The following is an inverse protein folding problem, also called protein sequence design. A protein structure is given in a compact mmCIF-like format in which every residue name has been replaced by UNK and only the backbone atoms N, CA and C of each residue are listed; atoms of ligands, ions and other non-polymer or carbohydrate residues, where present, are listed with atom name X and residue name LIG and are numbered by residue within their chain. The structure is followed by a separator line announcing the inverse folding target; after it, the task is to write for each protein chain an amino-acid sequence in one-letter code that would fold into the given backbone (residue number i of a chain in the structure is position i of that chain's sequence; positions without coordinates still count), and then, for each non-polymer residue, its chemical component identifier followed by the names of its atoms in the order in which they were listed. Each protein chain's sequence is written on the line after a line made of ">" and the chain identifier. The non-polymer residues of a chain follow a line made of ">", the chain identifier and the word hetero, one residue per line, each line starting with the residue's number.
data_IF_323989448821
#
_entry.id   IF_323989448821
#
_cell.length_a   1.000
_cell.length_b   1.000
_cell.length_c   1.000
_cell.angle_alpha   90.00
_cell.angle_beta   90.00
_cell.angle_gamma   90.00
#
_symmetry.space_group_name_H-M   'P 1'
#
loop_
_entity.id
_entity.type
_entity.pdbx_description
1 polymer ?
#
# COMPACT_ATOMS: atom_id res chain seq x y z
N UNK A 1 12.24 -40.81 -91.61
CA UNK A 1 12.50 -39.30 -91.31
C UNK A 1 10.93 -38.53 -90.58
N UNK A 2 11.45 -38.76 -89.03
CA UNK A 2 12.15 -37.45 -88.53
C UNK A 2 11.13 -36.23 -88.62
N UNK A 3 10.16 -35.96 -87.76
CA UNK A 3 10.64 -34.61 -86.98
C UNK A 3 9.23 -34.86 -85.61
N UNK A 4 10.35 -34.98 -84.47
CA UNK A 4 9.18 -34.56 -83.53
C UNK A 4 9.70 -33.06 -82.97
N UNK A 5 7.96 -32.58 -82.75
CA UNK A 5 8.03 -31.19 -82.04
C UNK A 5 7.96 -31.43 -80.41
N UNK A 6 8.67 -31.10 -79.82
CA UNK A 6 9.30 -30.61 -78.83
C UNK A 6 8.78 -29.32 -78.78
N UNK A 7 7.67 -29.37 -78.18
CA UNK A 7 6.98 -28.12 -77.33
C UNK A 7 7.73 -26.99 -76.06
N UNK A 8 8.74 -26.51 -75.99
CA UNK A 8 9.41 -25.78 -74.92
C UNK A 8 8.36 -24.66 -73.88
N UNK A 9 7.77 -25.58 -72.65
CA UNK A 9 7.46 -24.61 -71.72
C UNK A 9 8.15 -23.81 -71.07
N UNK A 10 8.42 -22.35 -71.29
CA UNK A 10 8.97 -21.41 -70.41
C UNK A 10 8.70 -21.32 -69.22
N UNK A 11 8.68 -21.51 -68.15
CA UNK A 11 8.31 -21.59 -67.12
C UNK A 11 9.26 -19.99 -66.66
N UNK A 12 8.49 -18.83 -66.60
CA UNK A 12 9.01 -17.62 -66.17
C UNK A 12 8.97 -17.91 -64.24
N UNK A 13 10.16 -18.53 -63.74
CA UNK A 13 10.35 -18.55 -62.62
C UNK A 13 11.17 -17.05 -61.98
N UNK A 14 9.11 -16.39 -61.95
CA UNK A 14 9.37 -14.54 -61.07
C UNK A 14 9.47 -15.35 -59.80
N UNK A 15 11.26 -15.54 -59.86
CA UNK A 15 11.32 -15.18 -58.03
C UNK A 15 11.21 -13.31 -57.48
N UNK A 16 9.67 -14.11 -56.97
CA UNK A 16 9.84 -12.66 -55.93
C UNK A 16 10.30 -12.92 -54.80
N UNK A 17 11.42 -12.37 -54.81
CA UNK A 17 11.98 -11.98 -53.68
C UNK A 17 11.52 -11.45 -52.87
N UNK A 18 11.02 -11.94 -51.68
CA UNK A 18 10.08 -11.40 -50.73
C UNK A 18 11.31 -10.71 -49.95
N UNK A 19 10.75 -9.11 -49.99
CA UNK A 19 11.08 -8.41 -49.34
C UNK A 19 10.56 -8.54 -48.14
N UNK A 20 12.51 -8.44 -47.37
CA UNK A 20 12.50 -8.97 -45.85
C UNK A 20 11.09 -7.68 -45.34
N UNK A 21 10.58 -8.66 -44.45
CA UNK A 21 9.57 -7.83 -43.79
C UNK A 21 10.04 -6.17 -43.28
N UNK A 22 9.55 -4.99 -43.77
CA UNK A 22 10.12 -4.29 -42.83
C UNK A 22 9.52 -3.95 -41.38
N UNK A 23 10.62 -3.60 -41.53
CA UNK A 23 11.00 -3.65 -39.16
C UNK A 23 10.07 -3.16 -39.62
N UNK A 24 8.94 -3.45 -38.79
CA UNK A 24 8.24 -2.23 -38.13
C UNK A 24 8.22 -1.78 -37.14
N UNK A 25 9.39 -0.93 -36.81
CA UNK A 25 10.16 -0.26 -36.08
C UNK A 25 10.31 0.93 -36.47
N UNK A 26 9.18 2.14 -35.42
CA UNK A 26 9.26 3.65 -35.22
C UNK A 26 10.66 3.76 -33.95
N UNK A 27 11.09 2.59 -33.61
CA UNK A 27 12.30 2.77 -33.10
C UNK A 27 13.72 2.80 -34.01
N UNK A 28 14.80 3.76 -33.93
CA UNK A 28 15.83 4.06 -34.29
C UNK A 28 16.53 4.59 -35.67
N UNK A 29 15.35 5.44 -36.41
CA UNK A 29 15.26 6.21 -37.59
C UNK A 29 14.74 7.51 -37.25
N UNK A 30 14.91 8.59 -37.25
CA UNK A 30 14.47 10.06 -37.38
C UNK A 30 14.52 10.60 -36.47
N UNK A 31 13.83 12.21 -35.97
CA UNK A 31 14.27 13.37 -35.63
C UNK A 31 14.49 12.74 -33.82
N UNK A 32 13.89 11.82 -33.56
CA UNK A 32 13.65 11.52 -31.96
C UNK A 32 14.61 10.51 -31.36
N UNK A 33 14.90 9.53 -32.48
CA UNK A 33 16.29 8.31 -32.07
C UNK A 33 17.19 8.02 -31.08
N UNK A 34 17.32 9.69 -30.65
CA UNK A 34 18.58 9.35 -30.16
C UNK A 34 17.48 9.63 -28.47
N UNK A 35 16.80 10.33 -28.36
CA UNK A 35 15.39 10.55 -27.12
C UNK A 35 15.06 8.74 -27.17
N UNK A 36 14.35 7.90 -27.93
CA UNK A 36 13.87 6.93 -27.98
C UNK A 36 14.99 5.95 -27.59
N UNK A 37 16.69 5.75 -27.78
CA UNK A 37 17.37 5.19 -27.34
C UNK A 37 17.83 5.57 -25.76
N UNK A 38 17.72 6.36 -25.48
CA UNK A 38 17.93 6.55 -24.05
C UNK A 38 16.76 6.21 -22.95
N UNK A 39 15.71 6.64 -23.33
CA UNK A 39 14.51 5.93 -22.81
C UNK A 39 14.36 4.52 -23.12
N UNK A 40 14.79 3.86 -23.65
CA UNK A 40 14.14 2.64 -23.92
C UNK A 40 15.76 1.46 -22.97
N UNK A 41 15.66 1.51 -22.06
CA UNK A 41 16.89 0.83 -21.44
C UNK A 41 16.58 0.48 -19.73
N UNK A 42 16.24 -0.59 -19.26
CA UNK A 42 16.51 -1.06 -17.92
C UNK A 42 17.77 -2.10 -17.48
N UNK A 43 18.53 -1.73 -17.71
CA UNK A 43 19.71 -2.95 -17.28
C UNK A 43 19.07 -4.03 -16.15
N UNK A 44 18.59 -3.34 -14.76
CA UNK A 44 18.45 -4.18 -13.97
C UNK A 44 17.16 -5.69 -14.89
N UNK A 45 16.65 -5.01 -14.96
CA UNK A 45 15.56 -6.21 -15.68
C UNK A 45 15.82 -7.14 -16.89
N UNK A 46 17.08 -6.31 -17.42
CA UNK A 46 17.66 -7.07 -18.47
C UNK A 46 18.82 -7.98 -18.17
N UNK A 47 19.38 -8.50 -16.99
CA UNK A 47 20.17 -8.83 -16.10
C UNK A 47 21.40 -8.50 -16.13
N UNK A 48 21.31 -7.57 -16.35
CA UNK A 48 22.96 -6.22 -16.91
C UNK A 48 23.61 -6.16 -15.46
N UNK A 49 22.66 -5.54 -14.33
CA UNK A 49 22.84 -5.29 -13.11
C UNK A 49 21.80 -6.12 -12.15
N UNK A 50 22.55 -6.13 -11.23
CA UNK A 50 21.42 -6.88 -10.18
C UNK A 50 20.88 -6.12 -9.13
N UNK A 51 19.54 -6.10 -8.88
CA UNK A 51 18.68 -5.38 -7.71
C UNK A 51 19.01 -5.23 -6.33
N UNK A 52 19.04 -4.08 -6.03
CA UNK A 52 19.62 -3.45 -4.87
C UNK A 52 18.33 -3.69 -3.57
N UNK A 53 19.14 -3.91 -2.32
CA UNK A 53 18.39 -3.76 -1.00
C UNK A 53 18.41 -2.45 -0.71
N UNK A 54 17.28 -1.77 -0.43
CA UNK A 54 17.38 -0.59 0.12
C UNK A 54 17.31 -0.85 1.22
N UNK A 55 17.99 0.13 1.97
CA UNK A 55 18.13 0.60 3.35
C UNK A 55 16.88 2.18 3.73
N UNK A 56 15.88 1.73 5.10
CA UNK A 56 15.18 2.61 5.42
C UNK A 56 15.65 4.24 5.49
N UNK A 57 17.16 4.42 6.27
CA UNK A 57 17.31 5.32 6.90
C UNK A 57 18.85 5.35 6.00
N UNK A 58 19.45 5.14 4.65
CA UNK A 58 20.49 4.26 4.93
C UNK A 58 21.22 5.47 3.94
N UNK A 59 21.78 4.89 2.76
CA UNK A 59 22.21 5.85 1.45
C UNK A 59 21.26 6.52 0.70
N UNK A 60 21.86 7.46 -0.13
CA UNK A 60 21.07 7.70 -0.97
C UNK A 60 20.68 7.38 -2.28
N UNK A 61 19.31 7.22 -2.31
CA UNK A 61 18.55 7.11 -4.04
C UNK A 61 18.76 7.84 -4.87
N UNK A 62 19.30 7.50 -6.03
CA UNK A 62 19.22 8.43 -7.07
C UNK A 62 18.55 7.98 -8.03
N UNK A 63 18.19 8.41 -9.05
CA UNK A 63 17.13 8.00 -10.03
C UNK A 63 17.70 8.30 -11.34
N UNK A 64 17.58 7.31 -12.42
CA UNK A 64 17.90 8.04 -13.80
C UNK A 64 16.67 8.28 -14.86
N UNK A 65 15.73 8.18 -14.34
CA UNK A 65 14.54 8.15 -15.23
C UNK A 65 13.50 8.88 -13.98
N UNK A 66 12.59 10.01 -14.89
CA UNK A 66 11.16 10.60 -14.13
C UNK A 66 10.17 10.00 -15.20
N UNK A 67 8.75 9.47 -14.61
CA UNK A 67 7.94 9.29 -15.66
C UNK A 67 6.57 10.38 -14.61
N UNK A 68 6.06 11.24 -15.77
CA UNK A 68 4.68 11.61 -15.12
C UNK A 68 3.38 10.73 -15.49
N UNK A 69 2.64 10.01 -14.56
CA UNK A 69 1.67 9.59 -15.12
C UNK A 69 0.56 9.94 -14.21
N UNK A 70 -0.81 9.82 -15.11
CA UNK A 70 -1.83 10.25 -14.95
C UNK A 70 -2.48 8.75 -14.67
N UNK A 71 -3.57 8.89 -13.77
CA UNK A 71 -3.94 7.56 -13.46
C UNK A 71 -5.48 7.86 -12.83
N UNK A 72 -6.50 6.96 -13.33
CA UNK A 72 -7.65 7.38 -12.65
C UNK A 72 -8.85 6.27 -12.36
N UNK A 73 -8.84 6.61 -10.57
CA UNK A 73 -9.25 5.39 -10.08
C UNK A 73 -11.18 5.40 -9.72
N UNK A 74 -11.44 4.60 -9.15
CA UNK A 74 -12.91 5.10 -8.28
C UNK A 74 -12.71 6.05 -7.33
N UNK A 75 -11.71 6.54 -6.93
CA UNK A 75 -11.81 8.18 -6.42
C UNK A 75 -11.64 9.76 -6.86
N UNK A 76 -11.00 9.33 -8.59
CA UNK A 76 -11.26 10.38 -9.34
C UNK A 76 -9.79 10.14 -10.12
N UNK A 77 -9.36 11.07 -10.97
CA UNK A 77 -7.99 11.06 -11.59
C UNK A 77 -7.25 11.95 -11.14
N UNK A 78 -6.02 11.82 -11.03
CA UNK A 78 -4.70 12.55 -10.83
C UNK A 78 -3.53 12.19 -11.42
N UNK A 79 -2.46 13.16 -11.10
CA UNK A 79 -1.01 13.02 -11.69
C UNK A 79 -0.40 12.30 -10.46
N UNK A 80 0.75 11.41 -10.88
CA UNK A 80 1.84 10.99 -9.64
C UNK A 80 3.06 11.30 -10.55
N UNK A 81 4.31 11.73 -10.06
CA UNK A 81 5.73 11.13 -10.39
C UNK A 81 6.16 10.05 -10.29
N UNK A 82 6.64 9.02 -10.41
CA UNK A 82 7.66 8.32 -10.46
C UNK A 82 8.87 8.46 -11.21
N UNK A 83 9.83 8.17 -10.25
CA UNK A 83 11.01 7.66 -10.46
C UNK A 83 11.31 6.53 -10.40
N UNK A 84 12.70 6.79 -11.70
CA UNK A 84 12.96 4.81 -11.30
C UNK A 84 14.63 5.01 -11.69
N UNK A 85 15.30 3.94 -10.87
CA UNK A 85 16.45 3.80 -11.08
C UNK A 85 16.71 2.53 -11.61
N UNK A 86 16.58 2.50 -12.87
CA UNK A 86 16.58 1.28 -14.14
C UNK A 86 18.00 0.24 -14.05
N UNK A 87 19.26 1.07 -13.25
CA UNK A 87 20.31 0.14 -13.11
C UNK A 87 20.42 -0.52 -11.67
N UNK A 88 19.86 -0.39 -10.66
CA UNK A 88 19.38 -1.05 -9.63
C UNK A 88 18.08 -1.36 -9.07
N UNK A 89 16.98 -1.07 -9.85
CA UNK A 89 15.82 -1.90 -9.75
C UNK A 89 15.05 -0.69 -8.57
N UNK A 90 15.22 0.05 -8.24
CA UNK A 90 14.92 1.08 -7.47
C UNK A 90 13.24 1.88 -8.22
N UNK A 91 12.09 2.22 -7.31
CA UNK A 91 11.05 3.01 -7.90
C UNK A 91 10.69 4.11 -6.51
N UNK A 92 10.76 5.57 -7.16
CA UNK A 92 10.09 6.49 -6.11
C UNK A 92 9.26 6.61 -6.81
N UNK A 93 8.08 6.88 -5.66
CA UNK A 93 6.66 8.09 -6.52
C UNK A 93 6.28 8.77 -5.11
N UNK A 94 5.24 9.32 -5.42
CA UNK A 94 4.78 10.70 -4.78
C UNK A 94 3.23 9.82 -4.79
N UNK A 95 2.04 10.22 -3.80
CA UNK A 95 1.24 9.20 -4.11
C UNK A 95 -0.18 10.02 -4.78
N UNK A 96 -0.86 9.36 -5.47
CA UNK A 96 -1.70 9.60 -5.82
C UNK A 96 -3.23 11.11 -5.30
N UNK A 97 -2.73 12.33 -5.51
CA UNK A 97 -4.12 12.71 -4.95
C UNK A 97 -4.98 13.41 -6.27
N UNK A 98 -6.08 12.47 -5.93
CA UNK A 98 -7.31 13.19 -7.37
C UNK A 98 -7.34 15.15 -7.15
N UNK A 99 -7.67 15.23 -8.30
CA UNK A 99 -7.71 16.44 -9.12
C UNK A 99 -6.52 18.02 -8.93
N UNK A 100 -4.78 16.76 -8.53
CA UNK A 100 -3.65 17.25 -7.99
C UNK A 100 -3.00 17.03 -8.78
N UNK A 101 -2.02 17.90 -9.63
CA UNK A 101 -1.02 17.60 -10.48
C UNK A 101 0.04 17.69 -9.35
N UNK A 102 1.20 16.61 -9.26
CA UNK A 102 2.08 16.29 -8.79
C UNK A 102 2.88 17.32 -8.99
N UNK A 103 3.74 18.11 -8.66
CA UNK A 103 4.89 18.27 -8.79
C UNK A 103 5.87 17.40 -8.47
N UNK A 104 6.83 17.34 -9.46
CA UNK A 104 7.89 16.38 -9.39
C UNK A 104 9.46 16.88 -9.36
N UNK A 105 9.48 17.62 -8.08
CA UNK A 105 10.27 17.87 -6.91
C UNK A 105 10.35 16.33 -6.05
N UNK A 106 11.41 16.12 -5.47
CA UNK A 106 11.48 15.61 -4.34
C UNK A 106 12.26 16.45 -3.55
N UNK A 107 11.14 17.11 -2.86
CA UNK A 107 11.82 18.38 -1.54
C UNK A 107 11.10 17.65 0.15
N UNK A 108 12.03 17.19 0.62
CA UNK A 108 12.05 16.60 1.74
C UNK A 108 12.03 17.60 3.20
N UNK A 109 12.03 19.14 2.80
CA UNK A 109 11.33 19.30 4.08
C UNK A 109 10.22 20.26 3.76
N UNK A 110 9.28 19.82 3.10
CA UNK A 110 7.98 19.95 3.00
C UNK A 110 7.52 19.42 3.67
N UNK A 111 6.24 20.32 4.47
CA UNK A 111 5.69 19.49 5.89
C UNK A 111 4.68 18.62 5.51
N UNK A 112 3.74 18.34 3.91
CA UNK A 112 3.63 17.43 3.83
C UNK A 112 3.76 16.67 2.67
N UNK A 113 5.31 16.88 2.52
CA UNK A 113 5.98 15.30 2.12
C UNK A 113 5.86 14.02 2.49
N UNK A 114 5.43 12.85 1.13
CA UNK A 114 5.17 12.10 1.27
C UNK A 114 5.74 11.32 -0.22
N UNK A 115 6.32 9.89 0.45
CA UNK A 115 7.28 9.47 -0.75
C UNK A 115 6.99 8.32 -0.85
N UNK A 116 7.11 7.44 -1.33
CA UNK A 116 7.11 5.62 -1.24
C UNK A 116 8.14 5.29 -2.12
N UNK A 117 9.14 4.30 -1.83
CA UNK A 117 10.02 3.97 -2.55
C UNK A 117 9.70 2.38 -2.50
N UNK A 118 10.51 1.51 -3.34
CA UNK A 118 10.01 0.00 -3.64
C UNK A 118 10.95 -0.35 -3.92
N UNK A 119 11.92 -1.34 -3.84
CA UNK A 119 13.10 -2.23 -4.65
C UNK A 119 12.42 -3.35 -5.38
N UNK A 120 12.92 -3.83 -6.77
CA UNK A 120 12.43 -4.81 -7.19
C UNK A 120 12.86 -6.22 -6.18
N UNK A 121 13.99 -5.70 -5.38
CA UNK A 121 13.91 -7.35 -3.67
C UNK A 121 12.59 -7.01 -3.14
N UNK A 122 11.82 -6.74 -2.84
CA UNK A 122 10.41 -6.42 -2.54
C UNK A 122 10.34 -5.64 -1.16
N UNK A 123 11.26 -4.79 -0.67
CA UNK A 123 11.74 -3.88 0.45
C UNK A 123 10.82 -2.42 -0.17
N UNK A 124 10.13 -2.09 0.14
CA UNK A 124 8.90 -1.30 0.62
C UNK A 124 8.97 -0.35 1.82
N UNK A 125 9.58 1.26 1.58
CA UNK A 125 8.93 2.00 2.59
C UNK A 125 8.55 3.84 2.38
N UNK A 126 7.49 3.91 3.10
CA UNK A 126 6.53 4.94 2.53
C UNK A 126 7.20 6.06 3.90
N UNK A 127 7.70 7.63 2.90
CA UNK A 127 8.15 8.06 3.73
C UNK A 127 7.73 9.31 3.92
N UNK A 128 7.44 10.01 5.02
CA UNK A 128 6.37 11.22 5.31
C UNK A 128 6.69 12.11 6.58
N UNK A 129 6.43 13.60 5.75
CA UNK A 129 6.68 14.34 7.44
C UNK A 129 5.29 14.75 8.09
N UNK A 130 5.69 14.83 9.29
CA UNK A 130 4.64 15.17 10.40
C UNK A 130 4.65 16.33 11.18
N UNK A 131 4.12 17.50 11.25
CA UNK A 131 4.25 18.84 11.16
C UNK A 131 3.44 18.87 13.08
N UNK A 132 4.88 18.94 13.97
CA UNK A 132 3.89 19.19 15.37
C UNK A 132 4.97 20.42 16.00
N UNK A 133 4.33 21.45 16.41
CA UNK A 133 4.26 22.48 17.15
C UNK A 133 5.31 22.95 16.40
N UNK A 134 5.44 23.15 15.26
CA UNK A 134 6.34 23.94 14.20
C UNK A 134 7.28 22.97 13.93
N UNK A 135 7.57 22.22 14.74
CA UNK A 135 8.62 20.90 14.12
C UNK A 135 8.30 20.30 13.03
N UNK A 136 9.49 19.88 12.12
CA UNK A 136 9.25 18.92 10.70
C UNK A 136 9.19 17.49 11.29
N UNK A 137 8.68 16.83 11.76
CA UNK A 137 9.14 15.42 12.16
C UNK A 137 9.49 14.16 10.79
N UNK A 138 10.54 13.68 10.57
CA UNK A 138 10.80 12.88 9.38
C UNK A 138 10.31 11.62 9.61
N UNK A 139 9.38 10.62 9.54
CA UNK A 139 9.39 9.46 9.44
C UNK A 139 9.58 8.36 7.96
N UNK A 140 9.69 6.98 8.42
CA UNK A 140 9.43 6.03 7.54
C UNK A 140 9.05 5.09 7.78
N UNK A 141 8.28 4.33 7.31
CA UNK A 141 7.23 3.28 7.75
C UNK A 141 7.53 2.30 7.08
N UNK A 142 7.94 1.16 7.52
CA UNK A 142 8.55 -0.16 6.57
C UNK A 142 7.68 -1.15 6.45
N UNK A 143 6.74 -1.78 6.78
CA UNK A 143 5.52 -2.09 7.16
C UNK A 143 5.91 -3.75 7.16
N UNK A 144 7.15 -4.09 8.08
CA UNK A 144 8.03 -4.99 8.18
C UNK A 144 8.74 -5.89 6.71
N UNK A 145 8.56 -4.55 5.47
CA UNK A 145 9.62 -5.09 4.29
C UNK A 145 10.82 -5.21 4.26
N UNK A 146 11.45 -4.71 5.41
CA UNK A 146 12.63 -5.09 5.36
C UNK A 146 13.36 -6.45 5.43
N UNK A 147 12.64 -6.97 6.28
CA UNK A 147 12.28 -8.90 6.76
C UNK A 147 11.79 -9.72 6.32
N UNK A 148 10.45 -9.08 5.99
CA UNK A 148 9.81 -10.23 5.06
C UNK A 148 9.13 -9.18 3.73
N UNK A 149 9.94 -9.80 2.80
CA UNK A 149 10.09 -8.71 1.47
C UNK A 149 8.16 -8.87 0.56
N UNK A 150 8.12 -8.05 -0.25
CA UNK A 150 6.66 -7.80 -0.74
C UNK A 150 7.23 -8.42 -2.02
N UNK A 151 6.01 -9.40 -2.12
CA UNK A 151 5.71 -10.30 -3.18
C UNK A 151 4.74 -9.94 -4.21
N UNK A 152 5.67 -8.85 -5.79
CA UNK A 152 5.31 -8.45 -6.66
C UNK A 152 3.87 -9.08 -7.43
N UNK A 153 3.11 -8.50 -7.76
CA UNK A 153 2.03 -9.51 -8.68
C UNK A 153 2.33 -9.31 -9.73
N UNK A 154 2.26 -10.17 -10.94
CA UNK A 154 2.42 -9.62 -12.14
C UNK A 154 1.60 -9.07 -12.96
N UNK A 155 1.30 -7.52 -13.70
CA UNK A 155 0.98 -6.87 -14.33
C UNK A 155 -0.03 -7.52 -15.66
N UNK A 156 0.48 -8.56 -15.94
CA UNK A 156 -0.48 -9.55 -16.99
C UNK A 156 -0.88 -10.55 -17.46
N UNK A 157 -0.80 -11.29 -16.01
CA UNK A 157 -1.78 -12.44 -15.63
C UNK A 157 -0.75 -13.82 -15.89
N UNK A 158 0.31 -13.84 -16.33
CA UNK A 158 0.67 -14.80 -17.17
C UNK A 158 0.12 -15.60 -18.48
N UNK A 159 -0.40 -14.19 -19.05
CA UNK A 159 -1.31 -14.62 -20.28
C UNK A 159 -0.12 -14.02 -21.35
N UNK A 160 -0.88 -14.95 -22.75
CA UNK A 160 0.16 -13.78 -23.68
C UNK A 160 -0.80 -12.39 -24.13
N UNK A 161 0.32 -11.76 -24.43
CA UNK A 161 -0.87 -10.54 -25.11
C UNK A 161 -0.89 -10.49 -26.46
N UNK A 162 -1.62 -10.50 -27.52
CA UNK A 162 -1.83 -10.01 -28.96
C UNK A 162 -1.83 -8.86 -29.26
N UNK A 163 -1.03 -8.40 -30.54
CA UNK A 163 -0.75 -7.14 -30.46
C UNK A 163 -2.33 -7.02 -31.83
N UNK A 164 -2.70 -5.79 -31.42
CA UNK A 164 -3.76 -5.35 -32.50
C UNK A 164 -3.33 -4.17 -33.39
N UNK A 165 -4.24 -4.01 -34.21
CA UNK A 165 -3.84 -2.77 -35.20
C UNK A 165 -3.42 -1.59 -34.55
N UNK A 166 -4.33 -1.17 -33.44
CA UNK A 166 -4.44 0.32 -32.98
C UNK A 166 -3.30 0.54 -32.37
N UNK A 167 -2.71 2.35 -32.59
CA UNK A 167 -1.57 2.66 -32.11
C UNK A 167 -1.99 3.93 -32.00
N UNK A 168 -1.54 4.48 -30.73
CA UNK A 168 -1.44 5.79 -29.77
C UNK A 168 -0.11 6.52 -29.74
N UNK A 169 -0.14 7.94 -29.35
CA UNK A 169 1.24 8.91 -29.67
C UNK A 169 1.17 9.28 -28.06
N UNK A 170 2.18 8.83 -28.03
CA UNK A 170 2.62 9.35 -26.10
C UNK A 170 3.49 10.34 -26.15
N UNK A 171 4.00 11.42 -24.94
CA UNK A 171 5.39 12.08 -24.78
C UNK A 171 5.13 13.30 -25.98
N UNK A 172 4.13 13.95 -26.30
CA UNK A 172 4.11 15.05 -27.28
C UNK A 172 4.32 14.31 -28.73
N UNK A 173 3.81 13.05 -29.06
CA UNK A 173 4.43 12.53 -30.49
C UNK A 173 5.97 12.00 -30.08
N UNK A 174 6.69 11.60 -29.39
CA UNK A 174 7.59 10.94 -29.08
C UNK A 174 7.73 9.78 -29.64
N UNK A 175 6.79 9.13 -28.70
CA UNK A 175 6.56 7.83 -28.89
C UNK A 175 4.82 7.07 -29.17
N UNK A 176 5.35 6.14 -30.37
CA UNK A 176 3.94 5.18 -30.63
C UNK A 176 3.74 4.39 -30.24
N UNK A 177 3.01 4.04 -29.34
CA UNK A 177 2.75 2.80 -28.63
C UNK A 177 1.55 1.83 -29.57
N UNK A 178 2.13 0.57 -29.36
CA UNK A 178 1.41 -0.33 -30.31
C UNK A 178 0.20 -1.31 -28.95
N UNK A 179 -1.15 -1.21 -29.26
CA UNK A 179 -1.71 -1.75 -28.86
C UNK A 179 -1.74 -3.28 -28.66
N UNK A 180 -2.22 -4.06 -27.18
CA UNK A 180 -1.66 -5.71 -27.01
C UNK A 180 -3.13 -5.43 -26.02
N UNK A 181 -3.68 -6.92 -26.25
CA UNK A 181 -5.00 -7.17 -25.56
C UNK A 181 -4.66 -9.09 -25.30
N UNK A 182 -5.36 -9.44 -23.98
CA UNK A 182 -5.70 -10.47 -23.66
C UNK A 182 -6.68 -10.77 -24.13
N UNK A 183 -6.88 -12.08 -25.08
CA UNK A 183 -8.35 -12.41 -25.63
C UNK A 183 -9.12 -12.26 -24.69
N UNK A 184 -10.50 -11.88 -24.95
CA UNK A 184 -11.30 -12.26 -23.84
C UNK A 184 -11.36 -11.51 -22.57
N UNK A 185 -10.20 -10.61 -22.75
CA UNK A 185 -10.22 -10.14 -21.34
C UNK A 185 -10.41 -8.42 -22.00
N UNK A 186 -11.09 -7.45 -21.17
CA UNK A 186 -11.29 -5.88 -20.70
C UNK A 186 -10.05 -5.23 -21.11
N UNK A 187 -9.32 -5.36 -20.54
CA UNK A 187 -8.14 -4.82 -20.61
C UNK A 187 -7.25 -4.68 -20.97
N UNK A 188 -6.53 -3.79 -21.69
CA UNK A 188 -5.85 -2.84 -22.94
C UNK A 188 -4.56 -2.93 -22.22
N UNK A 189 -3.37 -2.86 -23.22
CA UNK A 189 -1.83 -2.59 -22.83
C UNK A 189 -1.23 -1.85 -23.90
N UNK A 190 -0.47 -0.68 -24.09
CA UNK A 190 -0.39 0.64 -24.81
C UNK A 190 1.45 -0.02 -24.76
N UNK A 191 2.13 -0.91 -25.44
CA UNK A 191 3.38 -1.06 -25.24
C UNK A 191 4.29 -0.17 -26.46
N UNK A 192 5.51 -0.02 -25.87
CA UNK A 192 6.43 0.64 -26.94
C UNK A 192 8.06 -0.26 -26.39
N UNK A 193 8.38 -0.42 -27.65
CA UNK A 193 9.96 -0.89 -27.17
C UNK A 193 10.57 -1.32 -28.92
N UNK A 194 11.94 -1.91 -28.78
CA UNK A 194 12.64 -1.78 -30.06
C UNK A 194 11.91 -2.53 -31.15
N UNK A 195 10.99 -3.67 -30.50
CA UNK A 195 10.08 -4.32 -31.71
C UNK A 195 8.88 -4.61 -31.09
N UNK A 196 7.76 -4.90 -32.00
CA UNK A 196 6.49 -4.94 -31.74
C UNK A 196 6.41 -6.38 -32.47
N UNK A 197 6.51 -7.35 -32.01
CA UNK A 197 5.86 -8.68 -32.43
C UNK A 197 4.52 -9.50 -32.35
N UNK A 198 3.75 -10.01 -32.44
CA UNK A 198 2.50 -10.63 -32.83
C UNK A 198 1.97 -10.64 -31.59
N UNK A 199 3.21 -11.56 -30.36
CA UNK A 199 2.44 -12.29 -29.17
C UNK A 199 3.54 -11.80 -28.24
N UNK A 200 3.41 -11.15 -27.16
CA UNK A 200 4.48 -10.93 -25.63
C UNK A 200 3.65 -11.62 -24.79
N UNK A 201 5.04 -12.36 -24.02
CA UNK A 201 4.54 -13.15 -22.39
C UNK A 201 5.27 -12.32 -21.44
N UNK A 202 4.56 -11.56 -20.29
CA UNK A 202 5.28 -10.61 -19.72
C UNK A 202 5.84 -11.41 -18.35
N UNK A 203 6.99 -11.34 -17.85
CA UNK A 203 7.81 -12.19 -17.34
C UNK A 203 7.17 -11.81 -15.51
N UNK A 204 6.89 -12.73 -14.54
CA UNK A 204 6.08 -11.91 -13.28
C UNK A 204 7.65 -11.55 -13.02
N UNK A 205 7.49 -10.31 -11.68
CA UNK A 205 8.62 -9.97 -10.97
C UNK A 205 9.82 -9.16 -11.62
N UNK A 206 9.51 -9.12 -13.02
CA UNK A 206 10.46 -8.09 -14.44
C UNK A 206 9.34 -6.88 -14.59
N UNK A 207 8.87 -5.72 -13.69
CA UNK A 207 8.10 -4.74 -13.98
C UNK A 207 8.91 -3.76 -12.87
N UNK A 208 9.22 -2.32 -13.71
CA UNK A 208 10.10 -1.20 -12.74
C UNK A 208 9.40 -0.37 -13.14
N UNK A 209 7.98 0.42 -12.28
CA UNK A 209 6.82 0.83 -12.52
C UNK A 209 5.87 1.04 -11.61
N UNK A 210 4.77 1.99 -11.62
CA UNK A 210 3.43 2.28 -10.95
C UNK A 210 2.41 2.16 -11.52
N UNK A 211 1.37 1.90 -10.72
CA UNK A 211 -0.17 2.03 -11.28
C UNK A 211 0.04 1.00 -12.83
N UNK A 212 0.62 0.17 -12.80
CA UNK A 212 0.83 -0.58 -13.67
C UNK A 212 0.98 -0.24 -15.54
N UNK A 213 2.17 0.92 -15.21
CA UNK A 213 2.73 1.46 -16.45
C UNK A 213 3.96 1.88 -15.70
N UNK A 214 5.03 1.61 -17.05
CA UNK A 214 6.53 1.45 -16.85
C UNK A 214 7.55 0.33 -17.41
N UNK A 215 8.24 0.05 -17.20
CA UNK A 215 9.30 -1.37 -17.68
C UNK A 215 8.76 -2.43 -17.23
N UNK A 216 8.25 -3.93 -18.47
CA UNK A 216 7.90 -4.91 -18.51
C UNK A 216 9.17 -5.36 -19.17
N UNK A 217 9.82 -6.50 -18.80
CA UNK A 217 10.72 -7.73 -19.25
C UNK A 217 9.77 -8.50 -20.08
N UNK A 218 9.50 -9.14 -21.00
CA UNK A 218 9.19 -10.24 -21.44
C UNK A 218 9.82 -11.69 -22.10
N UNK A 219 9.79 -12.46 -22.80
CA UNK A 219 10.06 -13.35 -23.43
C UNK A 219 10.23 -13.03 -24.53
N UNK A 220 10.07 -11.64 -25.48
CA UNK A 220 10.30 -10.93 -26.26
C UNK A 220 11.60 -9.60 -26.10
N UNK A 221 12.11 -9.49 -24.98
CA UNK A 221 12.90 -8.22 -24.29
C UNK A 221 12.19 -7.39 -23.80
N UNK A 222 12.56 -6.25 -23.81
CA UNK A 222 12.39 -4.98 -23.18
C UNK A 222 10.84 -4.34 -23.29
N UNK A 223 9.94 -3.63 -22.84
CA UNK A 223 8.81 -3.03 -23.53
C UNK A 223 8.74 -1.92 -22.20
N UNK A 224 8.20 -0.44 -22.40
CA UNK A 224 7.38 0.00 -22.04
C UNK A 224 6.04 0.44 -22.07
N UNK A 225 5.18 -0.38 -20.75
CA UNK A 225 3.66 0.07 -20.77
C UNK A 225 3.21 1.37 -20.67
N UNK A 226 2.89 2.09 -21.83
CA UNK A 226 2.73 3.35 -22.05
C UNK A 226 1.32 4.20 -21.31
N UNK A 227 0.43 3.19 -21.67
CA UNK A 227 -0.91 3.08 -21.03
C UNK A 227 -1.66 1.62 -20.85
N UNK A 228 -1.82 1.30 -19.62
CA UNK A 228 -2.81 0.09 -19.13
C UNK A 228 -4.75 0.91 -19.10
N UNK A 229 -5.30 0.37 -19.58
CA UNK A 229 -7.11 0.75 -19.62
C UNK A 229 -7.41 -0.52 -19.03
N UNK A 230 -7.99 -0.83 -17.70
CA UNK A 230 -8.54 -1.88 -17.61
C UNK A 230 -9.76 -1.64 -16.28
N UNK A 231 -10.70 -2.72 -15.81
CA UNK A 231 -11.56 -2.14 -14.75
C UNK A 231 -10.70 -2.12 -13.44
N UNK A 232 -11.17 -1.13 -13.25
CA UNK A 232 -10.84 -0.03 -11.63
C UNK A 232 -9.44 0.90 -11.78
N UNK A 233 -8.71 0.35 -12.89
CA UNK A 233 -7.52 1.77 -12.81
C UNK A 233 -7.14 1.69 -14.38
N UNK A 234 -7.05 2.82 -14.57
CA UNK A 234 -6.52 3.74 -16.00
C UNK A 234 -5.71 4.10 -15.75
N UNK A 235 -4.31 4.30 -16.56
CA UNK A 235 -3.18 5.06 -16.05
C UNK A 235 -2.26 5.05 -17.73
N UNK A 236 -1.82 6.36 -17.64
CA UNK A 236 -1.49 6.67 -18.50
C UNK A 236 0.21 7.51 -18.53
N UNK A 237 1.48 7.26 -19.20
CA UNK A 237 2.55 8.38 -18.82
C UNK A 237 2.25 9.09 -20.09
N UNK A 238 2.08 10.73 -19.12
CA UNK A 238 2.42 11.71 -19.83
C UNK A 238 3.56 12.46 -20.42
N UNK A 239 4.44 12.01 -20.07
CA UNK A 239 6.11 12.40 -20.03
C UNK A 239 6.89 10.85 -19.65
N UNK A 240 7.82 11.29 -20.04
CA UNK A 240 9.13 10.24 -19.96
C UNK A 240 10.52 11.04 -20.28
N UNK A 241 11.25 11.09 -19.03
CA UNK A 241 12.42 11.51 -19.61
C UNK A 241 13.63 11.61 -18.33
N UNK A 242 14.66 12.12 -19.38
CA UNK A 242 16.02 11.36 -18.03
C UNK A 242 16.60 12.30 -17.30
N UNK A 243 16.51 11.96 -16.19
CA UNK A 243 16.66 13.23 -14.60
C UNK A 243 18.16 12.22 -13.89
N UNK A 244 18.62 13.31 -13.15
CA UNK A 244 19.88 12.93 -11.76
C UNK A 244 18.82 13.46 -10.57
N UNK A 245 18.34 12.38 -10.10
CA UNK A 245 17.77 13.33 -9.14
C UNK A 245 17.49 12.62 -7.57
N UNK A 246 17.87 12.82 -6.84
CA UNK A 246 18.23 11.74 -5.11
C UNK A 246 17.78 12.01 -4.35
N UNK A 247 16.87 10.82 -3.70
CA UNK A 247 16.17 11.46 -2.65
C UNK A 247 17.52 10.94 -1.24
N UNK A 248 17.74 11.56 -0.27
CA UNK A 248 18.53 11.18 1.27
C UNK A 248 17.24 10.83 2.02
N UNK A 249 17.34 9.33 2.38
CA UNK A 249 16.54 8.96 3.53
C UNK A 249 17.29 8.79 5.04
N UNK A 250 18.45 9.57 5.25
CA UNK A 250 19.13 9.81 6.38
C UNK A 250 18.35 10.64 7.32
N UNK A 251 17.44 11.65 7.15
CA UNK A 251 16.51 12.29 8.44
C UNK A 251 15.69 11.53 9.21
N UNK A 252 15.36 10.40 8.29
CA UNK A 252 14.24 10.60 8.29
C UNK A 252 14.01 8.75 9.87
N UNK A 253 13.21 8.72 10.51
CA UNK A 253 13.33 7.75 11.90
C UNK A 253 12.20 6.90 11.43
N UNK A 254 12.41 5.24 12.02
CA UNK A 254 11.59 4.45 11.38
C UNK A 254 10.19 4.70 12.33
N UNK A 255 9.16 4.39 12.57
CA UNK A 255 8.09 4.51 12.57
C UNK A 255 7.26 3.35 13.27
N UNK A 256 7.54 2.42 12.96
CA UNK A 256 7.50 1.15 13.92
C UNK A 256 8.58 0.80 15.04
N UNK A 257 9.66 1.55 15.45
CA UNK A 257 10.64 1.68 16.42
C UNK A 257 10.11 2.48 17.52
N UNK A 258 9.89 3.32 17.18
CA UNK A 258 9.52 4.42 17.65
C UNK A 258 7.87 4.02 18.89
N UNK A 259 7.17 3.83 17.65
CA UNK A 259 5.57 3.22 18.35
C UNK A 259 6.21 2.06 19.47
N UNK A 260 7.06 1.15 18.87
CA UNK A 260 7.53 -0.05 19.84
C UNK A 260 7.72 0.29 21.40
N UNK A 261 8.57 1.22 21.08
CA UNK A 261 9.01 1.31 22.14
C UNK A 261 8.09 2.03 23.13
N UNK A 262 7.65 3.53 22.42
CA UNK A 262 6.18 3.89 23.45
C UNK A 262 5.53 3.29 24.41
N UNK A 263 5.21 2.27 23.06
CA UNK A 263 4.03 1.18 23.64
C UNK A 263 4.36 0.31 24.65
N UNK A 264 5.88 -0.12 24.73
CA UNK A 264 6.47 -0.98 25.83
C UNK A 264 6.04 -0.35 27.24
N UNK A 265 6.57 0.95 27.02
CA UNK A 265 6.43 2.24 28.02
C UNK A 265 5.24 2.21 29.02
N UNK A 266 4.41 2.44 27.71
CA UNK A 266 3.11 2.78 28.57
C UNK A 266 2.92 1.29 28.62
N UNK A 267 2.75 0.10 28.72
CA UNK A 267 2.36 -1.50 28.98
C UNK A 267 2.91 -1.25 30.50
N UNK A 268 4.27 -1.03 30.66
CA UNK A 268 4.98 -1.01 31.86
C UNK A 268 4.24 -0.15 33.09
N UNK A 269 4.30 1.10 32.55
CA UNK A 269 3.00 2.35 33.07
C UNK A 269 1.68 1.55 33.58
N UNK A 270 1.17 1.36 32.82
CA UNK A 270 -0.24 0.58 33.29
C UNK A 270 0.02 -0.57 33.93
N UNK A 271 0.86 -1.21 33.86
CA UNK A 271 0.92 -2.65 35.36
C UNK A 271 1.39 -1.99 36.16
N UNK A 272 2.42 -1.39 36.58
CA UNK A 272 2.50 -0.68 37.41
C UNK A 272 1.12 0.25 38.05
N UNK A 273 0.40 0.96 37.42
CA UNK A 273 -0.97 0.97 38.18
C UNK A 273 -1.52 0.26 38.48
N UNK A 274 -1.70 -0.49 37.92
CA UNK A 274 -2.50 -1.57 38.72
C UNK A 274 -2.61 -2.52 39.26
N UNK A 275 -0.91 -2.65 39.40
CA UNK A 275 -0.64 -3.44 41.02
C UNK A 275 -0.63 -2.32 42.05
N UNK A 276 -0.59 -1.17 41.95
CA UNK A 276 -1.13 -0.17 42.69
C UNK A 276 -2.20 -0.19 43.14
N UNK A 277 -3.41 -0.14 42.01
CA UNK A 277 -4.88 0.10 42.21
C UNK A 277 -5.25 -1.69 43.09
N UNK A 278 -4.37 -2.49 42.57
CA UNK A 278 -4.66 -4.16 43.40
C UNK A 278 -4.47 -4.13 44.74
N UNK A 279 -3.22 -3.15 45.58
CA UNK A 279 -3.15 -3.15 46.70
C UNK A 279 -3.92 -2.15 47.59
N UNK A 280 -4.92 -1.10 46.41
CA UNK A 280 -5.69 -0.48 47.67
C UNK A 280 -6.33 -1.62 48.15
N UNK A 281 -7.35 -1.17 49.35
CA UNK A 281 -8.26 -1.84 49.60
C UNK A 281 -9.30 -1.00 49.24
N UNK A 282 -10.28 -1.72 49.20
CA UNK A 282 -11.82 -1.31 48.30
C UNK A 282 -12.65 -0.63 49.64
N UNK A 283 -13.15 0.59 49.08
CA UNK A 283 -13.95 1.29 50.63
C UNK A 283 -15.36 0.21 51.32
N UNK A 284 -15.89 0.10 50.11
CA UNK A 284 -17.44 -1.23 50.02
C UNK A 284 -17.20 -2.57 50.00
N UNK A 285 -16.67 -3.33 50.83
CA UNK A 285 -15.92 -4.23 50.90
C UNK A 285 -17.41 -5.61 49.74
N UNK A 286 -18.21 -5.10 50.01
CA UNK A 286 -19.38 -5.97 48.94
C UNK A 286 -18.74 -5.50 47.75
N UNK A 287 -18.66 -4.73 47.16
CA UNK A 287 -17.93 -3.80 45.73
C UNK A 287 -15.94 -4.79 45.48
N UNK A 288 -15.65 -5.68 46.04
CA UNK A 288 -14.49 -5.99 45.86
C UNK A 288 -14.19 -7.02 44.72
N UNK A 289 -15.19 -7.89 44.42
CA UNK A 289 -15.46 -8.42 43.79
C UNK A 289 -15.37 -8.17 42.28
N UNK A 290 -16.14 -6.62 42.28
CA UNK A 290 -16.14 -5.96 40.69
C UNK A 290 -14.83 -5.14 40.42
N UNK A 291 -14.20 -4.63 41.45
CA UNK A 291 -12.96 -4.02 41.69
C UNK A 291 -11.63 -5.41 40.90
N UNK A 292 -11.91 -6.59 41.68
CA UNK A 292 -11.53 -7.46 40.97
C UNK A 292 -11.46 -8.08 39.68
N UNK A 293 -12.35 -8.17 39.53
CA UNK A 293 -12.79 -8.38 37.60
C UNK A 293 -12.82 -7.21 36.67
N UNK A 294 -12.48 -5.98 37.33
CA UNK A 294 -11.96 -4.84 36.36
C UNK A 294 -10.97 -4.77 36.52
N UNK A 295 -10.36 -5.16 37.22
CA UNK A 295 -8.37 -5.05 37.43
C UNK A 295 -7.89 -6.34 36.56
N UNK A 296 -8.50 -7.26 36.46
CA UNK A 296 -8.06 -8.76 36.12
C UNK A 296 -8.56 -8.35 34.06
N UNK A 297 -9.95 -7.88 34.01
CA UNK A 297 -9.76 -7.43 32.52
C UNK A 297 -9.03 -6.41 31.91
N UNK A 298 -8.08 -5.31 32.41
CA UNK A 298 -7.08 -4.46 31.93
C UNK A 298 -5.53 -5.52 32.31
N UNK A 299 -5.33 -6.15 33.24
CA UNK A 299 -4.29 -7.48 33.09
C UNK A 299 -4.22 -8.15 31.83
N UNK A 300 -5.69 -8.24 31.46
CA UNK A 300 -5.72 -9.34 30.07
C UNK A 300 -5.59 -8.30 28.74
N UNK A 301 -6.01 -7.51 28.83
CA UNK A 301 -6.24 -6.34 27.85
C UNK A 301 -4.40 -5.78 27.53
N UNK A 302 -3.71 -6.22 29.16
CA UNK A 302 -2.17 -5.61 28.82
C UNK A 302 -1.35 -6.90 27.58
N UNK A 303 -2.11 -7.85 28.26
CA UNK A 303 -1.44 -9.35 27.97
C UNK A 303 -1.51 -9.22 26.27
N UNK A 304 -2.66 -9.23 26.25
CA UNK A 304 -3.30 -9.54 24.61
C UNK A 304 -2.55 -8.22 23.77
N UNK A 305 -2.20 -7.16 24.59
CA UNK A 305 -1.59 -5.97 23.83
C UNK A 305 0.08 -6.30 23.43
N UNK A 306 0.47 -6.80 24.46
CA UNK A 306 1.77 -7.54 24.09
C UNK A 306 2.14 -8.63 23.22
N UNK A 307 1.02 -9.47 22.95
CA UNK A 307 1.03 -10.10 22.19
C UNK A 307 0.87 -9.98 20.93
N UNK A 308 -0.09 -8.94 20.34
CA UNK A 308 -0.76 -8.20 19.44
C UNK A 308 0.77 -7.67 18.55
N UNK A 309 1.49 -6.96 19.99
CA UNK A 309 2.88 -5.95 19.92
C UNK A 309 4.13 -6.97 18.74
N UNK A 310 4.05 -8.15 19.28
CA UNK A 310 5.10 -9.75 18.91
C UNK A 310 4.28 -9.90 17.44
N UNK A 311 2.75 -10.33 17.15
CA UNK A 311 2.17 -10.62 15.98
C UNK A 311 2.87 -9.39 14.83
N UNK A 312 2.30 -8.50 15.43
CA UNK A 312 2.73 -7.09 14.39
C UNK A 312 3.77 -7.34 13.88
N UNK A 313 4.60 -7.65 14.08
CA UNK A 313 6.39 -7.93 13.99
C UNK A 313 6.70 -9.36 12.79
N UNK A 314 5.62 -9.77 12.89
CA UNK A 314 5.91 -11.18 12.20
C UNK A 314 4.73 -10.89 10.67
N UNK A 315 5.93 -11.34 9.62
CA UNK A 315 5.23 -10.51 7.85
C UNK A 315 5.29 -9.84 7.62
N UNK A 316 5.03 -9.44 6.50
CA UNK A 316 4.57 -8.36 5.71
C UNK A 316 3.73 -7.77 5.71
N UNK A 317 3.34 -6.41 6.80
CA UNK A 317 2.30 -5.96 7.11
C UNK A 317 1.45 -5.50 5.73
N UNK A 318 1.91 -5.28 4.82
CA UNK A 318 0.90 -5.25 3.05
C UNK A 318 0.27 -6.33 2.86
N UNK A 319 0.57 -7.31 3.37
CA UNK A 319 0.14 -8.94 2.79
C UNK A 319 -0.11 -9.92 2.94
N UNK A 320 -0.07 -9.66 4.61
CA UNK A 320 0.07 -10.77 5.58
C UNK A 320 -1.08 -10.18 6.25
N UNK A 321 -2.77 -10.90 6.27
CA UNK A 321 -3.60 -10.11 7.38
C UNK A 321 -3.63 -10.52 8.50
N UNK A 322 -3.32 -11.79 8.90
CA UNK A 322 -2.58 -12.07 10.81
C UNK A 322 -1.82 -10.47 10.64
N UNK A 323 -0.51 -10.15 10.24
CA UNK A 323 -0.01 -9.16 10.87
C UNK A 323 -0.68 -7.66 10.87
N UNK A 324 -1.69 -7.33 9.71
CA UNK A 324 -2.87 -6.41 9.35
C UNK A 324 -3.49 -6.67 11.07
N UNK A 325 -3.90 -7.43 11.31
CA UNK A 325 -5.18 -7.41 12.32
C UNK A 325 -4.30 -7.14 13.46
N UNK A 326 -3.02 -7.74 13.94
CA UNK A 326 -2.22 -7.91 14.65
C UNK A 326 -2.09 -6.35 15.36
N UNK A 327 -1.71 -5.63 14.10
CA UNK A 327 -1.32 -3.73 13.73
C UNK A 327 -2.63 -2.86 14.07
N UNK A 328 -3.80 -3.48 13.40
CA UNK A 328 -4.81 -2.66 14.32
C UNK A 328 -5.45 -3.23 15.72
N UNK A 329 -5.52 -4.43 16.34
CA UNK A 329 -5.46 -5.00 16.90
C UNK A 329 -4.31 -4.36 18.65
N UNK A 330 -3.24 -3.22 18.10
CA UNK A 330 -2.44 -2.43 19.47
C UNK A 330 -3.72 -1.40 20.04
N UNK A 331 -4.57 -0.80 19.36
CA UNK A 331 -5.47 -0.66 20.18
C UNK A 331 -6.60 -0.95 19.60
N UNK A 332 -7.12 -2.23 20.33
CA UNK A 332 -8.31 -2.93 20.85
C UNK A 332 -9.89 -2.43 21.10
N UNK A 333 -10.43 -2.19 20.36
CA UNK A 333 -11.48 -1.11 21.04
C UNK A 333 -12.56 -2.56 21.16
N UNK A 334 -12.20 -3.34 21.57
CA UNK A 334 -12.83 -4.41 22.02
C UNK A 334 -12.73 -5.27 23.63
N UNK A 335 -11.59 -4.30 23.44
CA UNK A 335 -10.82 -4.58 25.07
C UNK A 335 -11.43 -3.07 25.94
N UNK A 336 -11.22 -2.47 25.44
CA UNK A 336 -11.32 -0.61 25.71
C UNK A 336 -12.87 -0.96 25.93
N UNK A 337 -14.01 -1.43 25.37
CA UNK A 337 -15.46 -1.22 25.48
C UNK A 337 -15.24 -2.15 26.79
N UNK A 338 -15.14 -3.55 27.09
CA UNK A 338 -14.77 -4.22 28.19
C UNK A 338 -14.46 -4.15 29.21
N UNK A 339 -13.11 -2.97 29.60
CA UNK A 339 -12.96 -2.21 30.69
C UNK A 339 -13.73 -0.99 30.82
N UNK A 340 -14.13 -0.40 29.96
CA UNK A 340 -15.37 0.62 30.27
C UNK A 340 -16.79 0.32 30.73
N UNK A 341 -17.05 -1.15 30.39
CA UNK A 341 -18.21 -1.93 31.16
C UNK A 341 -18.16 -2.18 32.46
N UNK A 342 -16.81 -2.79 32.60
CA UNK A 342 -16.57 -3.39 34.25
C UNK A 342 -16.35 -2.04 34.88
N UNK A 343 -15.63 -1.19 34.69
CA UNK A 343 -15.50 0.13 35.09
C UNK A 343 -16.92 1.12 35.60
N UNK A 344 -17.61 0.62 35.08
CA UNK A 344 -18.94 1.54 35.21
C UNK A 344 -19.83 0.45 35.83
N UNK A 345 -19.45 -1.06 36.00
CA UNK A 345 -19.98 -1.76 37.18
C UNK A 345 -19.70 -1.83 38.70
N UNK A 346 -18.36 -1.09 39.02
CA UNK A 346 -17.50 -0.91 39.67
C UNK A 346 -18.02 0.30 40.08
N UNK A 347 -18.26 1.50 39.51
CA UNK A 347 -19.06 2.85 39.93
C UNK A 347 -20.36 2.59 40.36
N UNK A 348 -21.26 1.86 39.81
CA UNK A 348 -22.63 1.57 39.73
C UNK A 348 -22.67 1.17 41.75
N UNK A 349 -22.06 -0.30 41.87
CA UNK A 349 -21.96 -0.66 43.13
C UNK A 349 -21.72 0.16 43.62
N UNK A 350 -20.40 1.27 43.88
CA UNK A 350 -20.00 1.91 44.82
C UNK A 350 -21.25 3.01 45.10
N UNK A 351 -22.07 3.66 44.10
CA UNK A 351 -23.16 4.28 43.87
C UNK A 351 -24.17 3.82 45.15
N UNK A 352 -24.53 2.31 44.62
CA UNK A 352 -25.59 1.70 45.72
C UNK A 352 -24.82 1.51 46.88
N UNK A 353 -23.74 1.64 47.29
CA UNK A 353 -23.72 1.51 48.88
C UNK A 353 -23.57 2.98 49.22
N UNK A 354 -23.19 3.68 48.62
CA UNK A 354 -23.73 4.73 49.10
C UNK A 354 -25.18 5.20 49.07
N UNK A 355 -25.76 4.98 48.40
CA UNK A 355 -27.44 5.21 48.41
C UNK A 355 -28.25 4.46 49.53
N UNK A 356 -27.41 2.98 50.42
CA UNK A 356 -27.78 2.47 50.86
C UNK A 356 -27.61 3.48 52.37
N UNK A 357 -26.41 3.89 52.69
CA UNK A 357 -25.72 4.19 53.57
C UNK A 357 -26.63 5.84 53.80
N UNK A 358 -26.86 6.52 52.70
CA UNK A 358 -26.74 7.97 52.61
C UNK A 358 -28.57 8.24 51.38
N UNK A 359 -28.89 7.43 51.85
CA UNK A 359 -30.39 8.32 50.73
C UNK A 359 -30.27 9.71 50.32
N UNK A 360 -29.82 9.66 48.74
CA UNK A 360 -30.13 11.13 48.20
C UNK A 360 -30.56 11.33 46.82
N UNK A 361 -31.28 12.31 46.56
CA UNK A 361 -32.34 12.52 44.79
C UNK A 361 -30.56 12.24 43.71
N UNK A 362 -29.50 12.42 44.61
CA UNK A 362 -28.39 13.15 43.71
C UNK A 362 -27.35 11.85 43.47
N UNK A 363 -27.74 10.90 44.52
CA UNK A 363 -27.32 9.23 44.32
C UNK A 363 -27.89 8.45 43.45
N UNK A 364 -29.84 9.04 43.44
CA UNK A 364 -30.43 8.21 42.36
C UNK A 364 -30.05 8.49 41.15
N UNK A 365 -30.38 9.98 40.89
CA UNK A 365 -29.87 10.35 39.51
C UNK A 365 -28.54 9.43 38.90
N UNK A 366 -27.19 9.95 39.65
CA UNK A 366 -26.45 8.85 39.72
C UNK A 366 -26.08 7.75 39.22
N UNK A 367 -26.73 6.53 39.99
CA UNK A 367 -27.31 5.42 39.44
C UNK A 367 -27.87 5.07 37.96
N UNK A 368 -29.15 5.78 38.01
CA UNK A 368 -29.80 5.97 36.85
C UNK A 368 -29.13 6.22 35.57
N UNK A 369 -28.16 7.39 35.45
CA UNK A 369 -27.18 7.48 34.70
C UNK A 369 -26.12 6.44 34.30
N UNK A 370 -25.14 6.05 35.19
CA UNK A 370 -24.67 4.84 35.38
C UNK A 370 -25.22 3.21 34.62
N UNK A 371 -26.61 2.78 35.11
CA UNK A 371 -27.13 2.08 34.45
C UNK A 371 -27.86 2.12 33.11
N UNK A 372 -28.24 3.78 32.30
CA UNK A 372 -27.94 3.96 30.69
C UNK A 372 -26.94 4.04 29.94
N UNK A 373 -25.64 4.49 31.03
CA UNK A 373 -24.28 4.03 29.93
C UNK A 373 -24.04 2.95 29.35
N UNK A 374 -24.07 2.01 31.24
CA UNK A 374 -23.36 0.35 31.15
C UNK A 374 -24.84 -0.40 29.67
N UNK A 375 -25.88 0.25 29.80
CA UNK A 375 -26.89 -0.67 28.61
C UNK A 375 -26.50 0.36 27.32
N UNK A 376 -25.65 1.33 27.63
CA UNK A 376 -25.34 1.54 26.00
C UNK A 376 -24.14 0.77 25.41
N UNK A 377 -22.87 0.74 26.53
CA UNK A 377 -21.88 0.49 26.18
C UNK A 377 -21.83 -1.14 26.06
N UNK A 378 -22.75 -1.79 26.39
CA UNK A 378 -23.44 -3.49 26.23
C UNK A 378 -23.69 -3.66 24.80
N UNK A 379 -24.56 -2.71 24.46
CA UNK A 379 -25.10 -2.49 22.82
C UNK A 379 -23.75 -1.60 21.88
N UNK A 380 -23.25 -1.64 22.31
CA UNK A 380 -21.82 -1.01 21.45
C UNK A 380 -21.11 -2.00 21.32
N UNK A 381 -20.54 -3.19 22.47
CA UNK A 381 -20.03 -4.14 22.62
C UNK A 381 -20.23 -5.49 21.56
N UNK A 382 -21.91 -5.25 21.75
CA UNK A 382 -22.50 -6.29 20.45
C UNK A 382 -22.15 -6.06 19.20
N UNK A 383 -22.80 -4.86 18.83
CA UNK A 383 -22.27 -4.00 17.76
C UNK A 383 -20.74 -4.37 17.04
N UNK A 384 -19.36 -4.22 18.03
CA UNK A 384 -18.46 -4.70 17.24
C UNK A 384 -18.41 -6.17 17.24
N UNK A 385 -19.14 -6.92 18.34
CA UNK A 385 -18.86 -8.26 18.08
C UNK A 385 -19.79 -8.78 15.97
N UNK A 386 -20.48 -8.17 15.86
CA UNK A 386 -21.59 -7.95 14.41
C UNK A 386 -20.14 -7.32 13.62
N UNK A 387 -19.38 -6.42 13.68
CA UNK A 387 -18.77 -5.49 12.40
C UNK A 387 -17.55 -6.80 12.84
N UNK A 388 -17.34 -7.46 13.89
CA UNK A 388 -15.81 -8.71 13.78
C UNK A 388 -16.70 -9.70 12.55
N UNK A 389 -17.69 -10.42 12.79
CA UNK A 389 -18.29 -11.16 11.86
C UNK A 389 -18.66 -10.52 10.32
N UNK A 390 -19.04 -9.24 10.28
CA UNK A 390 -19.46 -8.95 8.98
C UNK A 390 -17.95 -8.48 7.78
N UNK A 391 -17.04 -8.19 8.54
CA UNK A 391 -15.71 -7.76 8.23
C UNK A 391 -14.10 -8.72 8.66
N UNK A 392 -14.49 -9.64 8.98
CA UNK A 392 -13.81 -10.95 9.22
C UNK A 392 -12.45 -10.55 8.44
N UNK A 393 -12.72 -10.47 7.00
CA UNK A 393 -11.12 -10.61 6.04
C UNK A 393 -10.52 -9.12 6.05
N UNK A 394 -11.47 -7.80 6.26
CA UNK A 394 -10.99 -6.68 6.32
C UNK A 394 -10.75 -5.96 7.02
N UNK A 395 -9.50 -6.12 7.90
CA UNK A 395 -9.34 -5.25 9.38
C UNK A 395 -8.98 -3.91 9.00
N UNK A 396 -8.59 -3.58 7.96
CA UNK A 396 -8.57 -1.93 8.38
C UNK A 396 -10.34 -1.24 8.12
N UNK A 397 -11.54 -1.69 7.45
CA UNK A 397 -12.53 -1.54 7.68
C UNK A 397 -13.49 -2.27 9.19
N UNK A 398 -13.28 -3.25 9.54
CA UNK A 398 -13.67 -3.25 10.41
C UNK A 398 -13.09 -2.46 12.05
N UNK A 399 -11.76 -1.93 11.68
CA UNK A 399 -11.13 -1.01 13.03
C UNK A 399 -11.67 0.42 12.81
N UNK A 400 -12.40 0.98 11.67
CA UNK A 400 -12.63 1.78 11.14
C UNK A 400 -14.20 1.57 11.76
N UNK A 401 -14.76 0.89 11.45
CA UNK A 401 -16.05 0.75 11.88
C UNK A 401 -16.77 0.59 13.18
N UNK A 402 -15.54 0.01 14.03
CA UNK A 402 -15.51 -0.13 15.57
C UNK A 402 -14.73 1.07 16.12
N UNK A 403 -14.63 1.55 15.68
CA UNK A 403 -13.68 3.39 16.25
C UNK A 403 -15.10 4.51 16.12
N UNK A 404 -16.12 3.78 15.15
CA UNK A 404 -17.31 4.67 14.88
C UNK A 404 -18.26 4.16 15.68
N UNK A 405 -18.74 2.53 16.05
CA UNK A 405 -18.70 2.70 17.18
C UNK A 405 -18.46 3.22 18.62
N UNK A 406 -17.66 2.60 18.95
CA UNK A 406 -17.19 3.22 20.70
C UNK A 406 -17.13 4.80 20.76
N UNK A 407 -16.95 5.33 19.63
CA UNK A 407 -17.52 7.18 19.49
C UNK A 407 -18.98 7.00 20.31
N UNK A 408 -19.88 6.26 19.76
CA UNK A 408 -20.76 5.87 20.60
C UNK A 408 -21.48 6.17 22.25
N UNK A 409 -20.21 5.00 22.38
CA UNK A 409 -20.09 4.41 24.14
C UNK A 409 -19.66 5.75 25.08
N UNK A 410 -19.02 6.98 24.79
CA UNK A 410 -18.45 8.04 25.21
C UNK A 410 -19.20 9.05 26.01
N UNK A 411 -20.27 9.07 26.36
CA UNK A 411 -21.22 9.99 26.96
C UNK A 411 -20.95 9.69 28.50
N UNK A 412 -20.35 10.81 29.23
CA UNK A 412 -20.04 11.27 30.69
C UNK A 412 -21.29 11.09 31.38
N UNK A 413 -21.48 10.71 32.16
CA UNK A 413 -22.23 10.81 33.73
C UNK A 413 -21.22 11.54 34.52
N UNK A 414 -21.52 13.23 34.41
CA UNK A 414 -21.29 14.03 34.96
C UNK A 414 -22.08 14.31 36.41
#
# INVERSE_FOLDING_TARGET
>A
MKQILFFFLILCAVTTHAQPPLRDTTFGSGPHAAYLRSVVRADVLEGRTIPETITPTGQKICFDKLMKVKSVTGRGSGVTCVYLDTRTGIIGYTPLKPGIDAACDIKQEDPNFVFSVIGLKGNVYNYRNNKKKNVIEHWVQTSNSATYQYEFISTGGNAPLRKKAERRDYCDGKIKAQLYKVDGKPTEWYLFGKQLPNEVLMQPKKFLGSMAVGYQYSDKGLFIIMQMVGTGIDSKILSLEEVNVCFDPSPFKIFEDEQEQKMRQNIQRQREKIAREEGKSEQYPSCQSKKASWLNYQKQALTRQEENMQQARTGNAMQDVRTQQAQTDLMSYDDAIQILIAETELKLCRAEQRMSQQPSEANQKKITCLQQSLAQQKQVQQRMQTINTQYRNEPGKQYGEKAKAMMGAMRPCN
#
